data_IF_327772518629
#
_entry.id   IF_327772518629
#
_cell.length_a   1.000
_cell.length_b   1.000
_cell.length_c   1.000
_cell.angle_alpha   90.00
_cell.angle_beta   90.00
_cell.angle_gamma   90.00
#
_symmetry.space_group_name_H-M   'P 1'
#
loop_
_entity.id
_entity.type
_entity.pdbx_description
1 polymer ?
#
# COMPACT_ATOMS: atom_id res chain seq x y z
N UNK A 1 -31.58 2.13 -15.25
CA UNK A 1 -29.59 1.69 -15.83
C UNK A 1 -29.41 1.97 -17.08
N UNK A 2 -29.47 2.96 -17.22
CA UNK A 2 -29.28 3.71 -18.67
C UNK A 2 -28.73 5.11 -18.55
N UNK A 3 -28.62 5.80 -17.28
CA UNK A 3 -28.10 7.39 -17.40
C UNK A 3 -26.40 7.39 -17.28
N UNK A 4 -26.03 6.25 -16.88
CA UNK A 4 -24.32 7.03 -16.78
C UNK A 4 -23.34 7.17 -17.66
N UNK A 5 -23.84 6.74 -19.35
CA UNK A 5 -23.16 6.89 -19.99
C UNK A 5 -23.47 8.55 -20.64
N UNK A 6 -24.40 9.05 -20.07
CA UNK A 6 -24.98 10.15 -20.96
C UNK A 6 -24.37 11.53 -20.41
N UNK A 7 -23.31 11.70 -19.19
CA UNK A 7 -23.31 12.58 -18.15
C UNK A 7 -21.68 12.98 -18.92
N UNK A 8 -22.66 14.23 -20.16
CA UNK A 8 -21.59 15.15 -20.09
C UNK A 8 -20.46 16.23 -19.64
N UNK A 9 -20.53 16.03 -18.44
CA UNK A 9 -19.87 16.40 -16.98
C UNK A 9 -19.36 15.70 -16.19
N UNK A 10 -19.62 14.26 -16.56
CA UNK A 10 -18.86 13.37 -15.51
C UNK A 10 -17.76 12.54 -16.01
N UNK A 11 -16.97 11.86 -15.30
CA UNK A 11 -15.81 11.08 -15.48
C UNK A 11 -15.60 10.31 -14.62
N UNK A 12 -15.61 8.65 -15.07
CA UNK A 12 -16.28 7.06 -14.38
C UNK A 12 -14.48 7.00 -14.51
N UNK A 13 -14.45 6.43 -13.12
CA UNK A 13 -12.69 5.58 -12.84
C UNK A 13 -12.91 4.31 -12.51
N UNK A 14 -12.93 3.59 -13.08
CA UNK A 14 -13.11 1.84 -12.50
C UNK A 14 -11.51 1.51 -11.76
N UNK A 15 -11.95 1.02 -10.80
CA UNK A 15 -11.05 0.10 -9.89
C UNK A 15 -11.23 -1.29 -9.80
N UNK A 16 -10.07 -1.96 -10.86
CA UNK A 16 -10.39 -3.54 -10.54
C UNK A 16 -9.00 -4.21 -9.93
N UNK A 17 -9.08 -5.66 -8.92
CA UNK A 17 -7.93 -6.33 -8.88
C UNK A 17 -7.88 -7.47 -9.98
N UNK A 18 -8.62 -7.32 -10.80
CA UNK A 18 -8.40 -8.87 -11.93
C UNK A 18 -8.52 -8.00 -13.04
N UNK A 19 -8.37 -8.44 -13.84
CA UNK A 19 -8.14 -8.24 -15.50
C UNK A 19 -9.68 -8.82 -16.02
N UNK A 20 -10.17 -9.26 -15.60
CA UNK A 20 -11.52 -10.17 -16.23
C UNK A 20 -13.04 -9.55 -15.80
N UNK A 21 -12.43 -8.55 -15.09
CA UNK A 21 -14.13 -7.90 -14.29
C UNK A 21 -15.17 -7.97 -15.42
N UNK A 22 -15.00 -7.55 -17.03
CA UNK A 22 -15.83 -7.19 -18.29
C UNK A 22 -16.12 -8.72 -18.51
N UNK A 23 -15.80 -9.97 -18.56
CA UNK A 23 -15.64 -10.97 -19.10
C UNK A 23 -17.26 -11.28 -18.91
N UNK A 24 -17.63 -11.73 -17.43
CA UNK A 24 -19.24 -11.78 -17.37
C UNK A 24 -20.33 -10.94 -18.26
N UNK A 25 -19.62 -9.43 -18.24
CA UNK A 25 -20.67 -8.56 -18.52
C UNK A 25 -21.60 -8.92 -20.01
N UNK A 26 -22.73 -8.08 -20.37
CA UNK A 26 -23.24 -8.09 -21.53
C UNK A 26 -22.81 -6.80 -22.75
N UNK A 27 -23.08 -7.61 -23.84
CA UNK A 27 -22.06 -7.24 -25.38
C UNK A 27 -22.18 -5.64 -25.37
N UNK A 28 -23.48 -4.61 -24.62
CA UNK A 28 -23.26 -3.57 -24.98
C UNK A 28 -22.61 -3.16 -23.50
N UNK A 29 -22.69 -3.60 -22.56
CA UNK A 29 -21.59 -2.43 -21.31
C UNK A 29 -20.27 -2.97 -21.91
N UNK A 30 -19.50 -4.33 -22.15
CA UNK A 30 -18.18 -4.11 -22.53
C UNK A 30 -17.81 -3.17 -23.94
N UNK A 31 -19.10 -3.25 -25.05
CA UNK A 31 -18.48 -2.40 -26.35
C UNK A 31 -18.72 -1.00 -25.33
N UNK A 32 -19.66 -0.36 -24.53
CA UNK A 32 -19.30 1.18 -23.76
C UNK A 32 -18.03 1.10 -22.90
N UNK A 33 -17.52 0.31 -22.08
CA UNK A 33 -16.36 0.77 -22.18
C UNK A 33 -14.97 0.18 -22.74
N UNK A 34 -15.31 -0.64 -24.19
CA UNK A 34 -14.04 -0.99 -24.52
C UNK A 34 -13.29 0.30 -24.95
N UNK A 35 -13.66 1.11 -24.88
CA UNK A 35 -13.53 2.29 -25.17
C UNK A 35 -12.49 3.56 -24.08
N UNK A 36 -12.25 2.97 -22.78
CA UNK A 36 -11.59 3.24 -21.79
C UNK A 36 -10.57 2.94 -21.77
N UNK A 37 -9.48 4.19 -21.63
CA UNK A 37 -7.85 4.19 -21.22
C UNK A 37 -7.82 3.19 -20.11
N UNK A 38 -6.67 1.91 -20.29
CA UNK A 38 -6.53 1.03 -18.98
C UNK A 38 -5.36 1.47 -18.86
N UNK A 39 -4.89 1.79 -17.14
CA UNK A 39 -3.72 2.08 -16.51
C UNK A 39 -3.40 0.79 -15.43
N UNK A 40 -2.63 -0.11 -15.90
CA UNK A 40 -2.42 -0.89 -15.10
C UNK A 40 -1.47 -0.77 -13.85
N UNK A 41 -1.84 -0.70 -12.81
CA UNK A 41 -1.00 -1.07 -11.73
C UNK A 41 -0.14 -2.21 -11.53
N UNK A 42 1.66 -2.45 -11.56
CA UNK A 42 2.36 -3.58 -11.41
C UNK A 42 2.33 -2.96 -9.79
N UNK A 43 2.76 -4.32 -9.15
CA UNK A 43 3.46 -4.49 -8.10
C UNK A 43 4.28 -3.61 -8.06
N UNK A 44 4.84 -3.09 -6.48
CA UNK A 44 6.14 -2.54 -6.39
C UNK A 44 7.00 -3.22 -6.45
N UNK A 45 8.75 -2.63 -7.39
CA UNK A 45 9.66 -2.91 -6.96
C UNK A 45 9.98 -2.90 -5.57
N UNK A 46 10.76 -3.85 -5.03
CA UNK A 46 11.72 -3.45 -3.45
C UNK A 46 12.23 -1.77 -4.03
N UNK A 47 12.85 -1.46 -4.44
CA UNK A 47 13.39 0.10 -4.34
C UNK A 47 12.26 0.61 -4.23
N UNK A 48 10.96 0.79 -4.99
CA UNK A 48 10.27 1.46 -4.70
C UNK A 48 9.34 1.89 -3.38
N UNK A 49 9.20 0.20 -2.68
CA UNK A 49 9.14 0.36 -1.33
C UNK A 49 9.85 0.36 0.05
N UNK A 50 11.46 0.26 -0.44
CA UNK A 50 12.16 1.19 0.13
C UNK A 50 11.82 2.74 0.08
N UNK A 51 11.31 3.41 -0.97
CA UNK A 51 11.41 4.85 -0.83
C UNK A 51 10.13 5.23 -0.03
N UNK A 52 8.58 4.41 -0.21
CA UNK A 52 7.71 4.78 0.22
C UNK A 52 8.22 4.45 2.23
N UNK A 53 8.95 3.38 2.47
CA UNK A 53 9.11 3.20 3.56
C UNK A 53 9.90 4.09 4.47
N UNK A 54 10.80 4.69 3.59
CA UNK A 54 11.58 6.07 4.20
C UNK A 54 11.30 7.18 4.30
N UNK A 55 9.72 7.56 3.22
CA UNK A 55 9.15 8.43 3.91
C UNK A 55 8.37 8.25 5.21
N UNK A 56 8.08 7.27 5.26
CA UNK A 56 7.17 6.43 6.17
C UNK A 56 7.53 6.49 7.71
N UNK A 57 9.49 6.24 7.68
CA UNK A 57 9.90 6.53 8.69
C UNK A 57 9.96 8.03 9.32
N UNK A 58 10.39 8.77 8.08
CA UNK A 58 10.51 10.43 8.36
C UNK A 58 9.30 10.78 8.80
N UNK A 59 8.01 10.81 8.59
CA UNK A 59 6.68 11.33 8.89
C UNK A 59 5.87 10.57 10.40
N UNK A 60 6.91 9.13 10.26
CA UNK A 60 5.97 8.59 11.09
C UNK A 60 6.72 8.16 12.81
N UNK A 61 7.78 8.21 12.42
CA UNK A 61 9.25 7.79 13.16
C UNK A 61 10.06 8.62 14.04
N UNK A 62 10.27 7.99 15.34
CA UNK A 62 11.98 9.05 15.73
C UNK A 62 13.07 8.98 14.64
N UNK A 63 13.79 9.82 14.66
CA UNK A 63 14.83 9.90 14.14
C UNK A 63 15.55 8.68 14.82
N UNK A 64 16.59 8.01 13.67
CA UNK A 64 17.03 6.82 14.13
C UNK A 64 16.89 5.79 14.67
N UNK A 65 15.64 5.55 14.92
CA UNK A 65 14.62 4.43 15.06
C UNK A 65 14.67 3.10 14.46
N UNK A 66 15.10 3.44 13.10
CA UNK A 66 15.00 2.35 12.10
C UNK A 66 16.08 2.31 10.94
N UNK A 67 17.23 1.64 10.87
CA UNK A 67 17.85 1.50 10.33
C UNK A 67 17.31 1.19 8.34
N UNK A 68 18.40 1.99 7.51
CA UNK A 68 17.91 1.60 6.03
C UNK A 68 17.79 0.22 6.22
N UNK A 69 19.11 -0.49 6.39
CA UNK A 69 19.16 -2.43 6.14
C UNK A 69 17.80 -2.90 6.42
N UNK A 70 16.92 -2.47 7.96
CA UNK A 70 15.97 -2.92 8.29
C UNK A 70 14.77 -2.27 6.97
N UNK A 71 14.48 -1.43 6.56
CA UNK A 71 13.83 -0.95 5.49
C UNK A 71 13.99 -1.91 4.28
N UNK A 72 15.28 -1.89 3.44
CA UNK A 72 15.66 -2.92 2.36
C UNK A 72 14.93 -4.23 3.15
N UNK A 73 15.30 -5.02 3.80
CA UNK A 73 15.05 -6.14 4.47
C UNK A 73 13.61 -6.30 3.88
N UNK A 74 12.21 -5.26 4.93
CA UNK A 74 11.04 -5.26 4.78
C UNK A 74 10.31 -5.34 3.19
N UNK A 75 11.46 -4.50 2.83
CA UNK A 75 10.75 -4.20 1.08
C UNK A 75 11.01 -5.29 0.71
N UNK A 76 12.32 -6.20 0.40
CA UNK A 76 12.50 -7.21 -0.19
C UNK A 76 11.63 -8.41 0.22
N UNK A 77 11.20 -8.55 1.43
CA UNK A 77 10.43 -9.30 1.97
C UNK A 77 8.49 -8.73 1.68
N UNK A 78 8.16 -8.19 1.17
CA UNK A 78 7.02 -7.52 0.99
C UNK A 78 6.65 -8.42 -0.48
N UNK A 79 7.22 -8.74 -1.34
CA UNK A 79 6.98 -8.95 -2.83
C UNK A 79 5.71 -8.31 -3.51
N UNK A 80 6.68 -6.64 -3.82
CA UNK A 80 5.50 -5.95 -4.11
C UNK A 80 4.72 -5.14 -3.56
N UNK A 81 4.02 -5.91 -2.38
CA UNK A 81 2.66 -5.51 -1.83
C UNK A 81 3.22 -4.29 -0.53
N UNK A 82 2.53 -2.83 -0.78
CA UNK A 82 3.28 -2.16 0.03
C UNK A 82 2.63 -2.19 1.24
N UNK A 83 1.51 -2.44 1.91
CA UNK A 83 0.74 -2.77 2.80
C UNK A 83 1.24 -3.21 3.28
N UNK A 84 1.29 -4.55 3.32
CA UNK A 84 2.19 -5.92 3.76
C UNK A 84 3.67 -4.72 4.03
N UNK A 85 4.33 -4.25 3.26
CA UNK A 85 5.76 -3.62 3.62
C UNK A 85 5.01 -2.73 5.07
N UNK A 86 4.51 -1.78 5.04
CA UNK A 86 3.96 -0.38 6.03
C UNK A 86 3.73 -1.18 7.17
N UNK A 87 2.88 -2.30 6.98
CA UNK A 87 2.08 -2.93 8.44
C UNK A 87 3.26 -4.19 9.20
N UNK A 88 4.34 -4.16 8.24
CA UNK A 88 5.38 -4.87 8.87
C UNK A 88 6.53 -3.68 9.97
N UNK A 89 6.75 -2.44 8.88
CA UNK A 89 7.39 -1.02 9.97
C UNK A 89 6.64 -1.24 10.84
N UNK A 90 5.36 -0.91 10.95
CA UNK A 90 4.54 -0.34 12.20
C UNK A 90 4.42 -1.51 13.06
N UNK A 91 4.83 -2.94 12.84
CA UNK A 91 4.76 -3.66 13.82
C UNK A 91 5.78 -3.92 14.36
N UNK A 92 7.29 -3.44 13.78
CA UNK A 92 8.73 -3.47 14.57
C UNK A 92 8.80 -2.37 15.27
N UNK A 93 8.27 -1.30 15.08
CA UNK A 93 8.13 -0.09 15.62
C UNK A 93 7.64 0.01 17.22
N UNK A 94 6.53 -0.70 17.05
CA UNK A 94 5.95 -1.14 17.68
C UNK A 94 6.29 -1.89 19.05
N UNK A 95 7.00 -2.86 18.83
CA UNK A 95 7.74 -4.44 19.53
C UNK A 95 9.08 -3.60 20.17
N UNK A 96 9.89 -2.50 19.68
CA UNK A 96 10.93 -1.80 19.96
C UNK A 96 10.14 -1.06 21.39
N UNK A 97 9.12 0.08 21.23
CA UNK A 97 8.34 1.05 22.01
C UNK A 97 7.75 -0.10 23.14
N UNK A 98 7.35 -0.80 23.35
CA UNK A 98 7.16 -2.10 24.13
C UNK A 98 8.21 -2.79 24.78
N UNK A 99 9.25 -2.97 24.21
CA UNK A 99 10.85 -3.41 24.74
C UNK A 99 10.95 -1.98 25.70
N UNK A 100 11.29 -0.87 25.16
CA UNK A 100 11.83 0.46 26.11
C UNK A 100 11.25 0.75 27.18
N UNK A 101 9.17 0.57 27.20
CA UNK A 101 8.74 0.65 28.38
C UNK A 101 9.08 -0.85 29.38
N UNK A 102 9.07 -1.95 29.25
CA UNK A 102 9.57 -3.01 29.83
C UNK A 102 10.77 -2.43 30.25
N UNK A 103 12.09 -2.35 29.66
CA UNK A 103 13.49 -1.76 30.85
C UNK A 103 13.41 -0.85 32.10
N UNK A 104 12.17 0.10 31.48
CA UNK A 104 12.16 1.45 31.97
C UNK A 104 11.39 1.03 33.35
N UNK A 105 10.49 0.18 33.36
CA UNK A 105 9.88 -0.26 34.51
C UNK A 105 10.09 -1.04 35.52
N UNK A 106 11.31 -2.16 34.82
CA UNK A 106 12.21 -3.17 35.51
C UNK A 106 12.98 -1.81 36.35
N UNK A 107 13.88 -1.21 35.53
CA UNK A 107 14.54 -0.44 36.58
C UNK A 107 14.18 0.63 37.45
N UNK A 108 12.76 1.20 37.65
CA UNK A 108 11.82 1.51 38.76
C UNK A 108 11.34 1.31 39.51
N UNK A 109 11.35 -0.63 39.65
CA UNK A 109 11.33 -1.29 40.88
C UNK A 109 12.22 -2.48 41.45
N UNK A 110 13.63 -1.34 41.01
CA UNK A 110 14.69 -1.66 41.77
C UNK A 110 15.13 -0.93 43.19
#
# INVERSE_FOLDING_TARGET
MYDLSRFQNAAIILIANREDVFTDMDDRIRSSFSALEEIRFKPYTSDQLFDILQDRRKYGLRDDSVTDSVLKLIASKSNGDARVAISTLRKAAQKQRKRETQCVVASLKA
#
